data_IF_123552940713
#
_entry.id   IF_123552940713
#
_cell.length_a   1.000
_cell.length_b   1.000
_cell.length_c   1.000
_cell.angle_alpha   90.00
_cell.angle_beta   90.00
_cell.angle_gamma   90.00
#
_symmetry.space_group_name_H-M   'P 1'
#
loop_
_entity.id
_entity.type
_entity.pdbx_description
1 polymer ?
#
# COMPACT_ATOMS: atom_id res chain seq x y z
N UNK A 1 3.39 6.59 13.78
CA UNK A 1 4.35 6.87 14.79
C UNK A 1 6.16 6.35 14.11
N UNK A 2 6.49 7.24 14.17
CA UNK A 2 8.15 7.21 13.70
C UNK A 2 8.80 6.18 13.95
N UNK A 3 9.34 5.17 13.05
CA UNK A 3 10.57 4.25 13.54
C UNK A 3 11.20 4.56 14.25
N UNK A 4 12.00 5.88 14.85
CA UNK A 4 13.13 6.02 15.71
C UNK A 4 11.79 6.67 17.20
N UNK A 5 10.81 6.65 17.06
CA UNK A 5 10.37 6.48 18.09
C UNK A 5 10.30 5.74 19.52
N UNK A 6 10.41 6.34 20.40
CA UNK A 6 10.33 5.20 21.64
C UNK A 6 9.34 4.48 22.09
N UNK A 7 8.09 4.90 20.94
CA UNK A 7 6.90 4.30 21.31
C UNK A 7 6.64 3.09 20.32
N UNK A 8 7.58 3.20 19.23
CA UNK A 8 7.64 2.28 18.05
C UNK A 8 8.77 1.02 18.77
N UNK A 9 10.23 1.31 19.46
CA UNK A 9 10.63 0.63 19.81
C UNK A 9 10.49 -0.05 21.15
N UNK A 10 9.73 0.31 22.16
CA UNK A 10 9.63 -0.10 23.45
C UNK A 10 8.22 -0.40 23.49
N UNK A 11 6.95 -0.13 22.79
CA UNK A 11 5.91 -0.61 22.58
C UNK A 11 5.57 -1.40 21.49
N UNK A 12 5.49 -1.26 20.40
CA UNK A 12 5.27 -1.68 19.05
C UNK A 12 6.04 -2.87 18.63
N UNK A 13 6.91 -2.36 18.76
CA UNK A 13 8.16 -3.70 18.01
C UNK A 13 7.95 -4.44 19.00
N UNK A 14 7.68 -4.98 20.02
CA UNK A 14 7.92 -5.88 20.97
C UNK A 14 6.45 -6.37 21.17
N UNK A 15 5.38 -6.09 21.06
CA UNK A 15 4.35 -6.35 20.92
C UNK A 15 3.65 -7.32 19.43
N UNK A 16 4.43 -7.05 18.43
CA UNK A 16 4.74 -7.18 16.97
C UNK A 16 5.61 -8.79 17.05
N UNK A 17 6.37 -8.80 17.75
CA UNK A 17 7.53 -9.51 18.03
C UNK A 17 6.78 -10.83 18.87
N UNK A 18 6.03 -10.50 19.90
CA UNK A 18 5.82 -11.52 20.67
C UNK A 18 4.55 -12.52 19.62
N UNK A 19 3.76 -11.31 19.26
CA UNK A 19 2.66 -11.58 18.48
C UNK A 19 3.14 -13.11 17.20
N UNK A 20 4.29 -12.30 16.58
CA UNK A 20 4.94 -13.61 15.03
C UNK A 20 5.11 -14.66 16.51
N UNK A 21 5.99 -14.59 16.62
CA UNK A 21 5.75 -16.03 17.83
C UNK A 21 5.20 -16.51 18.55
N UNK A 22 4.22 -16.04 18.84
CA UNK A 22 2.82 -16.81 19.79
C UNK A 22 1.95 -17.56 18.59
N UNK A 23 1.31 -16.32 16.99
CA UNK A 23 1.24 -17.29 16.20
C UNK A 23 1.02 -18.06 15.18
N UNK A 24 0.64 -19.50 15.59
CA UNK A 24 1.24 -20.66 14.70
C UNK A 24 1.00 -20.29 13.60
N UNK A 25 -0.34 -20.25 13.04
CA UNK A 25 -0.67 -20.81 11.74
C UNK A 25 0.11 -19.59 10.64
N UNK A 26 0.80 -20.10 9.52
CA UNK A 26 1.70 -19.22 8.76
C UNK A 26 0.48 -18.13 8.03
N UNK A 27 -0.72 -18.43 7.80
CA UNK A 27 -1.35 -17.33 7.14
C UNK A 27 -2.44 -16.50 8.14
N UNK A 28 -2.04 -16.99 9.46
CA UNK A 28 -2.46 -15.74 10.52
C UNK A 28 -1.50 -15.22 10.86
N UNK A 29 -0.45 -15.52 11.12
CA UNK A 29 0.65 -15.04 10.84
C UNK A 29 0.94 -13.20 10.23
N UNK A 30 0.85 -14.19 8.92
CA UNK A 30 1.36 -13.17 8.18
C UNK A 30 -0.04 -12.29 7.81
N UNK A 31 -0.93 -12.63 8.21
CA UNK A 31 -2.30 -11.97 8.29
C UNK A 31 -2.55 -10.54 9.40
N UNK A 32 -1.57 -10.90 10.47
CA UNK A 32 -1.38 -10.28 11.88
C UNK A 32 -0.11 -9.06 11.57
N UNK A 33 0.70 -9.93 10.81
CA UNK A 33 1.60 -8.74 10.08
C UNK A 33 1.05 -7.43 8.96
N UNK A 34 0.32 -8.02 8.64
CA UNK A 34 -0.18 -6.97 7.77
C UNK A 34 -1.43 -6.32 8.39
N UNK A 35 -2.09 -6.11 9.24
CA UNK A 35 -2.76 -5.38 9.91
C UNK A 35 -2.03 -4.58 11.04
N UNK A 36 -0.80 -4.76 11.25
CA UNK A 36 -0.24 -4.39 12.70
C UNK A 36 0.97 -3.12 11.42
N UNK A 37 1.50 -3.53 10.37
CA UNK A 37 2.05 -2.67 8.88
C UNK A 37 1.28 -1.90 9.00
N UNK A 38 -0.42 -1.91 8.72
CA UNK A 38 -1.69 -1.15 8.14
C UNK A 38 -1.58 -0.11 9.34
N UNK A 39 -1.75 -0.67 11.03
CA UNK A 39 -2.20 0.17 11.95
C UNK A 39 -0.86 0.94 12.12
N UNK A 40 0.54 0.68 11.88
CA UNK A 40 1.82 1.56 11.92
C UNK A 40 1.69 2.88 10.78
N UNK A 41 1.00 2.68 9.61
CA UNK A 41 1.51 3.26 8.37
C UNK A 41 -0.40 4.48 8.94
N UNK A 42 -0.87 3.96 9.03
CA UNK A 42 -2.24 4.96 10.00
C UNK A 42 -1.56 5.39 10.96
N UNK A 43 -0.79 5.17 12.09
CA UNK A 43 -0.53 6.25 12.95
C UNK A 43 -0.21 7.44 12.89
N UNK A 44 0.75 7.43 11.19
CA UNK A 44 1.13 8.73 10.64
C UNK A 44 0.46 9.73 10.22
N UNK A 45 -0.90 9.39 9.42
CA UNK A 45 -1.79 9.60 8.53
C UNK A 45 -2.61 8.68 8.60
N UNK A 46 -3.92 9.01 8.57
CA UNK A 46 -5.20 7.58 8.58
C UNK A 46 -5.92 7.91 7.14
N UNK A 47 -5.35 8.99 6.60
CA UNK A 47 -6.24 9.26 5.66
C UNK A 47 -5.45 8.47 4.32
N UNK A 48 -4.34 8.06 4.31
CA UNK A 48 -3.48 7.44 3.22
C UNK A 48 -3.47 5.39 3.76
N UNK A 49 -4.18 5.34 4.80
CA UNK A 49 -4.51 4.60 5.14
C UNK A 49 -5.53 3.29 3.87
N UNK A 50 -6.38 3.81 3.38
CA UNK A 50 -7.52 3.31 2.56
C UNK A 50 -7.05 3.39 0.73
N UNK A 51 -5.84 4.04 0.92
CA UNK A 51 -4.79 4.01 -0.36
C UNK A 51 -3.71 2.63 -0.09
N UNK A 52 -3.32 3.06 1.05
CA UNK A 52 -2.03 1.35 1.21
C UNK A 52 -3.28 0.36 1.17
N UNK A 53 -4.44 0.28 1.65
CA UNK A 53 -4.94 -1.30 1.15
C UNK A 53 -5.33 -1.53 0.61
N UNK A 54 -5.62 -0.49 -0.46
CA UNK A 54 -6.48 -0.77 -2.14
C UNK A 54 -5.51 -1.10 -3.00
N UNK A 55 -3.85 -0.51 -2.82
CA UNK A 55 -2.39 -1.13 -3.71
C UNK A 55 -2.01 -1.94 -3.14
N UNK A 56 -2.20 -2.57 -1.53
CA UNK A 56 -1.55 -3.85 -1.36
C UNK A 56 -2.27 -4.89 -2.14
N UNK A 57 -4.06 -5.07 -1.55
CA UNK A 57 -5.00 -5.64 -2.18
C UNK A 57 -4.81 -6.07 -3.66
N UNK A 58 -4.62 -5.29 -4.33
CA UNK A 58 -4.99 -5.28 -5.96
C UNK A 58 -3.56 -6.02 -6.11
N UNK A 59 -2.51 -5.61 -5.73
CA UNK A 59 -0.83 -6.09 -5.81
C UNK A 59 -0.89 -7.96 -5.23
N UNK A 60 -1.44 -7.82 -4.50
CA UNK A 60 -2.02 -8.97 -4.09
C UNK A 60 -2.24 -10.16 -4.87
N UNK A 61 -3.41 -9.66 -4.95
CA UNK A 61 -4.87 -10.46 -6.55
C UNK A 61 -4.01 -10.61 -7.75
N UNK A 62 -3.42 -9.22 -8.29
CA UNK A 62 -2.67 -9.70 -9.03
C UNK A 62 -1.41 -10.72 -9.26
N UNK A 63 -0.67 -10.33 -8.03
CA UNK A 63 0.38 -11.63 -8.03
C UNK A 63 -0.24 -13.11 -7.53
N UNK A 64 -1.39 -12.82 -7.26
CA UNK A 64 -1.66 -14.64 -7.20
C UNK A 64 -2.37 -15.30 -8.28
N UNK A 65 -2.93 -14.11 -9.27
CA UNK A 65 -3.64 -14.45 -10.61
C UNK A 65 -2.14 -14.53 -12.02
N UNK A 66 -1.18 -13.64 -11.84
CA UNK A 66 -0.22 -14.22 -12.26
C UNK A 66 0.24 -15.58 -12.04
N UNK A 67 0.85 -16.16 -11.05
CA UNK A 67 1.12 -17.04 -10.47
C UNK A 67 0.06 -18.97 -10.84
N UNK A 68 -1.52 -18.35 -10.49
CA UNK A 68 -2.23 -19.07 -11.54
C UNK A 68 -2.70 -19.43 -12.84
N UNK A 69 -2.10 -18.51 -13.91
CA UNK A 69 -2.27 -18.94 -15.04
C UNK A 69 -1.04 -19.21 -15.85
N UNK A 70 -1.31 -19.98 -16.54
CA UNK A 70 -0.28 -20.17 -17.75
C UNK A 70 -0.41 -19.43 -19.19
N UNK A 71 -1.43 -18.63 -19.34
CA UNK A 71 -1.69 -18.34 -20.55
C UNK A 71 -0.82 -16.81 -20.85
N UNK A 72 -0.20 -16.55 -21.29
CA UNK A 72 0.94 -15.56 -21.71
C UNK A 72 0.06 -13.49 -21.75
N UNK A 73 -1.24 -13.84 -22.49
CA UNK A 73 -1.51 -12.98 -22.64
C UNK A 73 -2.62 -12.22 -21.30
N UNK A 74 -2.85 -13.41 -20.62
CA UNK A 74 -3.46 -13.25 -19.63
C UNK A 74 -2.11 -12.94 -18.27
N UNK A 75 -1.62 -13.32 -18.40
CA UNK A 75 -0.54 -12.79 -17.30
C UNK A 75 0.40 -11.17 -17.84
N UNK A 76 0.60 -10.82 -18.63
CA UNK A 76 0.53 -9.68 -19.46
C UNK A 76 -0.49 -8.52 -19.08
N UNK A 77 -1.90 -8.90 -19.40
CA UNK A 77 -2.90 -7.88 -18.61
C UNK A 77 -2.86 -7.76 -17.35
N UNK A 78 -3.09 -8.91 -16.86
CA UNK A 78 -2.83 -8.63 -15.05
C UNK A 78 -1.63 -7.84 -14.99
N UNK A 79 -0.85 -8.33 -15.10
CA UNK A 79 0.41 -7.02 -15.20
C UNK A 79 0.25 -5.45 -14.92
N UNK A 80 -0.45 -5.54 -16.63
CA UNK A 80 -0.62 -4.25 -17.24
C UNK A 80 -1.62 -3.58 -15.94
N UNK A 81 -2.50 -4.13 -15.98
CA UNK A 81 -3.57 -3.97 -15.16
C UNK A 81 -2.98 -3.08 -13.80
N UNK A 82 -2.17 -4.07 -12.77
CA UNK A 82 -1.59 -3.78 -11.62
C UNK A 82 -0.58 -2.76 -11.55
N UNK A 83 0.18 -2.70 -12.78
CA UNK A 83 1.13 -1.14 -12.66
C UNK A 83 0.61 -0.04 -13.42
N UNK A 84 -0.67 -0.07 -13.99
CA UNK A 84 -1.26 1.53 -14.92
C UNK A 84 -1.87 1.58 -13.76
N UNK A 85 -2.56 0.49 -12.50
CA UNK A 85 -3.16 0.94 -11.38
C UNK A 85 -2.29 2.04 -10.26
N UNK A 86 -0.82 1.12 -9.73
CA UNK A 86 -0.10 1.77 -9.09
C UNK A 86 0.54 3.50 -9.94
N UNK A 87 0.56 3.64 -11.40
CA UNK A 87 1.08 5.02 -11.86
C UNK A 87 -0.10 5.65 -11.81
N UNK A 88 -1.58 5.13 -11.98
CA UNK A 88 -2.44 6.02 -11.74
C UNK A 88 -2.70 6.72 -10.07
N UNK A 89 -2.57 5.96 -9.33
CA UNK A 89 -2.16 6.37 -7.85
C UNK A 89 -1.33 7.30 -7.68
N UNK A 90 0.21 7.07 -8.04
CA UNK A 90 0.78 7.98 -8.04
C UNK A 90 0.48 9.12 -8.73
N UNK A 91 0.44 9.24 -9.86
CA UNK A 91 -0.12 10.34 -10.94
C UNK A 91 -1.07 11.08 -9.61
N UNK A 92 -2.17 10.75 -9.64
CA UNK A 92 -3.09 11.54 -8.72
C UNK A 92 -2.05 11.79 -7.49
N UNK A 93 -1.54 11.01 -6.79
CA UNK A 93 -1.28 11.96 -5.08
C UNK A 93 0.06 12.28 -5.18
N UNK A 94 0.76 12.41 -6.13
CA UNK A 94 1.92 13.10 -6.43
C UNK A 94 1.79 14.24 -7.44
N UNK A 95 0.89 14.17 -8.14
CA UNK A 95 0.91 15.12 -9.50
C UNK A 95 -0.24 15.95 -9.22
N UNK A 96 -1.20 15.83 -8.71
CA UNK A 96 -2.87 16.28 -9.18
C UNK A 96 -2.30 17.51 -8.78
N UNK A 97 -1.82 18.05 -7.49
CA UNK A 97 -1.71 19.76 -7.40
C UNK A 97 -0.95 20.33 -7.93
N UNK A 98 0.25 19.47 -8.91
CA UNK A 98 0.62 20.43 -9.83
C UNK A 98 0.29 20.99 -10.83
N UNK A 99 -0.85 19.71 -11.63
CA UNK A 99 -1.81 19.89 -12.83
C UNK A 99 -3.03 20.83 -12.33
N UNK A 100 -3.12 21.00 -11.29
CA UNK A 100 -3.96 21.95 -10.99
C UNK A 100 -3.56 23.85 -10.92
N UNK A 101 -2.57 23.11 -9.92
CA UNK A 101 -1.62 24.72 -10.17
C UNK A 101 -1.23 25.26 -11.48
N UNK A 102 -1.01 24.55 -12.47
CA UNK A 102 -0.46 24.30 -13.55
C UNK A 102 -2.07 25.23 -14.53
N UNK A 103 -3.37 24.32 -14.55
CA UNK A 103 -4.40 25.14 -15.19
C UNK A 103 -5.13 26.21 -14.45
N UNK A 104 -4.83 26.28 -13.26
CA UNK A 104 -5.04 27.90 -12.33
C UNK A 104 -4.03 28.97 -13.20
N UNK A 105 -3.15 28.55 -12.95
CA UNK A 105 -2.02 29.45 -13.90
C UNK A 105 -2.28 29.83 -14.86
N UNK A 106 -2.74 28.67 -15.94
CA UNK A 106 -2.76 29.80 -17.49
C UNK A 106 -4.39 29.89 -17.42
N UNK A 107 -5.33 29.68 -16.58
CA UNK A 107 -6.35 30.36 -16.52
C UNK A 107 -6.22 32.00 -15.75
N UNK A 108 -5.35 32.00 -15.26
CA UNK A 108 -5.07 33.62 -14.73
C UNK A 108 -4.37 34.48 -15.81
N UNK A 109 -3.56 33.74 -16.60
CA UNK A 109 -3.37 34.30 -18.02
C UNK A 109 -3.93 34.79 -19.05
N UNK A 110 -5.25 34.47 -19.04
CA UNK A 110 -6.40 34.65 -20.01
C UNK A 110 -7.19 35.78 -19.58
#
# INVERSE_FOLDING_TARGET
MLFNSHEFIFAFLPFVLVGWYLLRPPTVRLAFLTLCSWFFYAWWDWRFLPLMISSTTVDYIAGRLLVSTDDERRRKLVLISALSFNLALLGCFKYAGFFLDSLNGVGSAL
#
